data_IF_608251659611
#
_entry.id   IF_608251659611
#
_cell.length_a   1.000
_cell.length_b   1.000
_cell.length_c   1.000
_cell.angle_alpha   90.00
_cell.angle_beta   90.00
_cell.angle_gamma   90.00
#
_symmetry.space_group_name_H-M   'P 1'
#
loop_
_entity.id
_entity.type
_entity.pdbx_description
1 polymer ?
#
# COMPACT_ATOMS: atom_id res chain seq x y z
N UNK A 1 16.88 2.22 28.44
CA UNK A 1 16.05 2.62 29.15
C UNK A 1 14.48 3.46 29.46
N UNK A 2 13.54 2.81 29.55
CA UNK A 2 11.79 2.81 29.72
C UNK A 2 11.69 3.60 27.98
N UNK A 3 10.71 2.79 27.23
CA UNK A 3 9.45 2.45 27.33
C UNK A 3 8.35 3.97 27.62
N UNK A 4 7.65 3.81 26.57
CA UNK A 4 6.24 4.02 27.04
C UNK A 4 5.55 4.18 25.67
N UNK A 5 4.83 2.72 25.70
CA UNK A 5 3.61 2.64 24.24
C UNK A 5 1.97 3.14 25.33
N UNK A 6 1.18 4.50 24.42
CA UNK A 6 0.00 4.11 24.98
C UNK A 6 -1.28 3.30 23.85
N UNK A 7 -1.60 2.45 24.99
CA UNK A 7 -3.13 1.71 24.37
C UNK A 7 -4.54 2.28 24.84
N UNK A 8 -5.18 2.48 24.03
CA UNK A 8 -6.50 2.86 24.33
C UNK A 8 -7.38 2.00 24.29
N UNK A 9 -8.18 1.31 24.82
CA UNK A 9 -9.05 0.56 24.47
C UNK A 9 -10.95 1.02 24.74
N UNK A 10 -11.27 1.02 23.64
CA UNK A 10 -12.64 1.31 23.67
C UNK A 10 -13.29 -0.24 23.64
N UNK A 11 -14.65 0.43 24.96
CA UNK A 11 -15.51 -0.34 24.90
C UNK A 11 -16.80 -0.61 24.67
N UNK A 12 -18.24 -1.46 24.20
CA UNK A 12 -19.68 -1.36 24.63
C UNK A 12 -20.49 -0.87 23.75
N UNK A 13 -21.09 -1.76 22.97
CA UNK A 13 -22.83 -2.49 22.21
C UNK A 13 -23.40 -1.66 23.35
N UNK A 14 -24.11 -1.34 22.98
CA UNK A 14 -25.78 -1.81 23.52
C UNK A 14 -26.39 -1.27 22.06
N UNK A 15 -27.71 -1.98 20.97
CA UNK A 15 -28.64 -2.70 21.54
C UNK A 15 -30.19 -1.98 21.72
N UNK A 16 -30.36 -2.18 20.41
CA UNK A 16 -32.43 -1.99 20.14
C UNK A 16 -32.94 -2.30 19.13
N UNK A 17 -33.66 -3.08 19.44
CA UNK A 17 -34.83 -3.85 18.73
C UNK A 17 -35.90 -3.28 18.02
N UNK A 18 -36.30 -3.44 17.25
CA UNK A 18 -37.40 -3.18 16.21
C UNK A 18 -38.83 -3.27 16.50
N UNK A 19 -39.56 -2.28 16.83
CA UNK A 19 -41.22 -2.82 16.82
C UNK A 19 -42.08 -1.78 15.59
N UNK A 20 -42.80 -2.31 14.90
CA UNK A 20 -43.96 -1.19 14.02
C UNK A 20 -44.81 -1.17 15.19
N UNK A 21 -44.89 0.10 14.59
CA UNK A 21 -46.32 0.93 14.60
C UNK A 21 -47.31 1.47 13.61
N UNK A 22 -48.33 1.27 12.98
CA UNK A 22 -48.98 2.12 12.12
C UNK A 22 -50.10 2.84 12.27
N UNK A 23 -50.83 4.35 12.34
CA UNK A 23 -51.91 4.44 11.57
C UNK A 23 -51.91 6.64 12.27
N UNK A 24 -52.48 7.06 11.19
CA UNK A 24 -53.25 8.48 11.60
C UNK A 24 -52.49 9.81 10.71
N UNK A 25 -53.35 9.96 9.61
CA UNK A 25 -52.81 11.08 9.05
C UNK A 25 -54.11 11.84 9.68
N UNK A 26 -53.63 13.48 9.17
CA UNK A 26 -54.27 14.25 9.37
C UNK A 26 -53.63 15.57 8.53
N UNK A 27 -54.12 15.90 7.32
CA UNK A 27 -53.67 17.42 6.40
C UNK A 27 -54.18 18.34 6.83
N UNK A 28 -52.82 19.31 7.07
CA UNK A 28 -53.23 20.86 7.00
C UNK A 28 -52.40 21.36 5.79
N UNK A 29 -52.87 22.44 5.18
CA UNK A 29 -52.38 23.43 4.38
C UNK A 29 -52.42 24.70 5.27
N UNK A 30 -50.97 25.28 4.67
CA UNK A 30 -50.81 26.57 4.98
C UNK A 30 -50.00 27.31 3.87
N UNK A 31 -49.94 27.75 3.05
CA UNK A 31 -49.28 28.62 1.67
C UNK A 31 -48.55 30.17 2.59
N UNK A 32 -47.71 29.79 2.36
CA UNK A 32 -46.88 31.36 2.48
C UNK A 32 -45.74 31.57 1.26
N UNK A 33 -46.28 32.39 -0.14
CA UNK A 33 -45.60 33.26 -0.80
C UNK A 33 -44.54 34.13 -0.46
N UNK A 34 -43.07 33.29 -0.26
CA UNK A 34 -41.64 33.85 0.13
C UNK A 34 -41.07 34.34 -1.11
N UNK A 35 -40.99 34.94 -2.35
CA UNK A 35 -40.14 35.08 -3.00
C UNK A 35 -38.93 35.80 -2.61
N UNK A 36 -37.71 34.58 -2.29
CA UNK A 36 -36.30 35.53 -1.76
C UNK A 36 -35.84 35.10 -3.50
N UNK A 37 -35.22 36.59 -3.32
CA UNK A 37 -34.74 36.76 -4.54
C UNK A 37 -32.79 35.97 -4.27
N UNK A 38 -33.27 34.67 -4.99
CA UNK A 38 -31.95 33.95 -4.94
C UNK A 38 -30.55 35.11 -5.84
N UNK A 39 -29.69 35.12 -5.73
CA UNK A 39 -28.46 35.99 -5.97
C UNK A 39 -28.28 34.29 -6.90
N UNK A 40 -28.73 35.04 -7.86
CA UNK A 40 -27.95 34.16 -9.80
C UNK A 40 -26.78 34.68 -9.73
N UNK A 41 -25.49 34.79 -9.29
CA UNK A 41 -24.07 34.57 -10.07
C UNK A 41 -23.29 33.56 -9.20
N UNK A 42 -24.01 32.53 -9.85
CA UNK A 42 -22.62 31.26 -10.03
C UNK A 42 -21.86 31.79 -11.33
N UNK A 43 -20.89 32.29 -11.05
CA UNK A 43 -20.35 32.25 -12.87
C UNK A 43 -20.38 31.05 -13.21
N UNK A 44 -21.48 30.47 -14.18
CA UNK A 44 -20.82 29.66 -15.36
C UNK A 44 -19.12 28.51 -15.08
N UNK A 45 -19.11 27.52 -14.97
CA UNK A 45 -17.85 27.23 -14.43
C UNK A 45 -17.19 27.33 -16.06
N UNK A 46 -16.24 28.15 -16.25
CA UNK A 46 -15.57 28.35 -17.80
C UNK A 46 -14.28 27.03 -17.55
N UNK A 47 -14.49 26.10 -18.72
CA UNK A 47 -14.00 24.89 -19.42
C UNK A 47 -12.82 25.63 -20.66
N UNK A 48 -11.72 25.05 -20.35
CA UNK A 48 -10.38 25.09 -20.93
C UNK A 48 -9.32 23.99 -21.12
N UNK A 49 -8.50 23.87 -22.11
CA UNK A 49 -7.77 23.00 -22.49
C UNK A 49 -6.25 23.22 -23.39
N UNK A 50 -5.57 22.46 -23.48
CA UNK A 50 -4.41 22.49 -24.05
C UNK A 50 -4.23 20.87 -24.86
N UNK A 51 -4.22 21.05 -26.02
CA UNK A 51 -3.79 19.87 -26.57
C UNK A 51 -2.58 19.78 -27.86
N UNK A 52 -1.76 18.72 -28.19
CA UNK A 52 -1.22 18.95 -29.26
C UNK A 52 -2.39 19.33 -30.61
N UNK A 53 -0.88 20.12 -31.48
CA UNK A 53 -1.37 20.49 -32.73
C UNK A 53 -0.73 20.54 -34.08
N UNK A 54 -1.50 20.81 -35.16
CA UNK A 54 -0.37 20.75 -36.13
C UNK A 54 -0.68 22.67 -36.13
N UNK A 55 0.53 23.26 -37.32
CA UNK A 55 0.26 24.36 -37.51
C UNK A 55 -1.06 25.05 -37.50
N UNK A 56 -2.34 25.01 -38.29
CA UNK A 56 -3.41 25.06 -38.41
C UNK A 56 -4.65 24.52 -37.20
N UNK A 57 -4.53 23.55 -36.98
CA UNK A 57 -5.61 22.78 -35.68
C UNK A 57 -4.94 22.25 -34.80
N UNK A 58 -6.01 21.75 -34.27
CA UNK A 58 -5.69 21.14 -33.02
C UNK A 58 -5.42 19.58 -33.34
N UNK A 59 -5.12 18.91 -33.22
CA UNK A 59 -4.72 17.17 -33.96
C UNK A 59 -5.43 16.15 -32.15
N UNK A 60 -5.55 15.18 -33.08
CA UNK A 60 -5.64 13.91 -32.45
C UNK A 60 -4.84 13.05 -31.12
N UNK A 61 -3.75 13.63 -31.14
CA UNK A 61 -2.11 13.06 -30.28
C UNK A 61 -2.58 13.54 -28.90
N UNK A 62 -1.94 12.36 -27.90
CA UNK A 62 -2.87 12.75 -26.52
C UNK A 62 -1.56 13.24 -26.21
N UNK A 63 -0.68 13.43 -26.36
CA UNK A 63 1.43 14.07 -25.94
C UNK A 63 1.86 14.47 -26.85
N UNK A 64 2.62 15.54 -26.71
CA UNK A 64 3.78 15.58 -28.13
C UNK A 64 4.97 14.51 -27.89
N UNK A 65 5.74 14.24 -28.78
CA UNK A 65 6.70 13.63 -28.98
C UNK A 65 7.62 13.85 -29.69
N UNK A 66 9.21 13.71 -29.25
CA UNK A 66 10.04 14.39 -29.58
C UNK A 66 11.28 13.19 -29.97
N UNK A 67 11.91 12.72 -30.90
CA UNK A 67 13.18 11.84 -31.01
C UNK A 67 14.48 12.45 -31.56
N UNK A 68 15.03 13.06 -30.69
CA UNK A 68 16.27 13.56 -31.92
C UNK A 68 17.91 13.76 -30.92
N UNK A 69 18.92 14.09 -32.07
CA UNK A 69 19.97 13.99 -31.12
C UNK A 69 20.29 15.24 -30.15
N UNK A 70 21.42 14.92 -29.08
CA UNK A 70 21.81 15.96 -27.90
C UNK A 70 22.08 17.37 -29.37
N UNK A 71 21.84 18.88 -29.28
CA UNK A 71 22.21 19.64 -29.34
C UNK A 71 20.79 19.84 -30.58
N UNK A 72 20.04 18.98 -31.40
CA UNK A 72 18.80 19.09 -31.92
C UNK A 72 17.85 20.40 -31.64
N UNK A 73 17.67 21.13 -32.64
CA UNK A 73 15.91 22.08 -32.71
C UNK A 73 14.93 21.22 -32.86
N UNK A 74 13.66 20.98 -32.00
CA UNK A 74 12.34 20.30 -33.02
C UNK A 74 11.06 21.58 -32.86
N UNK A 75 10.48 21.45 -34.01
CA UNK A 75 9.66 22.65 -33.91
C UNK A 75 7.87 21.85 -33.54
N UNK A 76 7.30 22.04 -32.71
CA UNK A 76 5.80 21.66 -32.42
C UNK A 76 4.82 22.64 -32.50
N UNK A 77 3.72 22.14 -32.52
CA UNK A 77 2.75 23.06 -31.90
C UNK A 77 1.47 22.77 -30.96
N UNK A 78 1.00 23.55 -30.18
CA UNK A 78 -0.25 23.21 -29.29
C UNK A 78 -1.24 23.83 -29.98
N UNK A 79 -2.74 23.53 -29.20
CA UNK A 79 -3.59 24.53 -28.99
C UNK A 79 -3.90 24.60 -27.81
N UNK A 80 -4.50 26.19 -27.48
CA UNK A 80 -4.97 26.24 -26.69
C UNK A 80 -6.57 26.24 -26.58
N UNK A 81 -7.09 25.43 -26.11
CA UNK A 81 -8.99 25.42 -26.53
C UNK A 81 -9.72 25.90 -25.37
N UNK A 82 -10.49 26.95 -25.95
CA UNK A 82 -11.51 27.24 -25.04
C UNK A 82 -13.12 26.87 -25.02
N UNK A 83 -13.84 25.99 -24.11
CA UNK A 83 -15.06 25.39 -24.84
C UNK A 83 -16.28 26.23 -23.81
N UNK A 84 -15.50 27.46 -23.85
CA UNK A 84 -16.85 28.46 -22.35
C UNK A 84 -17.22 29.27 -24.01
N UNK A 85 -18.21 29.94 -23.64
CA UNK A 85 -19.05 30.86 -24.74
C UNK A 85 -18.98 32.45 -24.76
N UNK A 86 -17.44 32.15 -23.43
CA UNK A 86 -17.00 33.77 -23.36
C UNK A 86 -15.39 33.38 -23.60
N UNK A 87 -15.01 34.70 -23.86
CA UNK A 87 -13.38 34.66 -24.25
C UNK A 87 -12.44 34.46 -22.83
N UNK A 88 -11.24 33.80 -23.08
CA UNK A 88 -10.11 33.70 -21.92
C UNK A 88 -8.99 34.30 -22.12
N UNK A 89 -8.51 34.83 -21.34
CA UNK A 89 -6.92 35.36 -21.42
C UNK A 89 -6.22 34.18 -20.20
N UNK A 90 -5.36 33.03 -21.12
CA UNK A 90 -4.58 32.41 -20.41
C UNK A 90 -3.21 32.26 -20.28
N UNK A 91 -2.68 32.50 -19.13
CA UNK A 91 -1.33 32.20 -19.22
C UNK A 91 -0.61 30.65 -19.66
N UNK A 92 0.48 30.40 -20.55
CA UNK A 92 1.00 29.41 -20.97
C UNK A 92 2.43 29.45 -20.88
N UNK A 93 2.59 28.17 -20.45
CA UNK A 93 3.92 28.02 -19.67
C UNK A 93 4.91 26.10 -20.15
N UNK A 94 6.02 25.96 -20.15
CA UNK A 94 6.42 24.93 -19.86
C UNK A 94 6.71 25.02 -18.26
N UNK A 95 6.91 23.48 -17.84
CA UNK A 95 7.23 23.03 -16.61
C UNK A 95 7.93 21.83 -16.50
N UNK A 96 8.65 21.12 -15.97
CA UNK A 96 9.19 20.02 -15.39
C UNK A 96 7.99 18.51 -15.07
N UNK A 97 8.42 17.50 -15.76
CA UNK A 97 7.30 16.19 -15.23
C UNK A 97 8.27 15.74 -14.48
N UNK A 98 6.90 14.39 -13.93
CA UNK A 98 7.69 13.52 -13.04
C UNK A 98 6.65 12.86 -12.15
N UNK A 99 7.32 11.30 -11.48
CA UNK A 99 6.44 10.94 -10.88
C UNK A 99 5.67 11.44 -9.74
N UNK A 100 4.43 11.52 -8.96
CA UNK A 100 4.40 11.96 -7.78
C UNK A 100 4.41 10.57 -6.78
N UNK A 101 3.88 10.90 -5.71
CA UNK A 101 3.89 9.64 -4.31
C UNK A 101 3.47 8.55 -4.91
N UNK A 102 2.46 8.56 -5.38
CA UNK A 102 1.16 7.53 -6.02
C UNK A 102 1.86 7.12 -7.44
N UNK A 103 2.69 7.52 -7.74
CA UNK A 103 3.40 6.82 -9.01
C UNK A 103 2.81 7.50 -10.39
N UNK A 104 1.80 8.11 -10.48
CA UNK A 104 1.13 9.11 -11.08
C UNK A 104 2.38 10.17 -11.75
N UNK A 105 2.09 10.34 -13.57
CA UNK A 105 3.11 11.33 -13.72
C UNK A 105 1.93 12.71 -13.79
N UNK A 106 2.59 13.82 -12.84
CA UNK A 106 2.90 15.02 -12.76
C UNK A 106 3.12 15.99 -13.40
N UNK A 107 3.14 17.37 -13.28
CA UNK A 107 3.26 18.29 -13.65
C UNK A 107 3.61 19.22 -12.70
N UNK A 108 5.05 19.50 -12.75
CA UNK A 108 5.29 21.00 -11.93
C UNK A 108 4.62 22.40 -11.51
N UNK A 109 4.84 22.56 -10.34
CA UNK A 109 4.34 24.07 -10.02
C UNK A 109 5.03 25.04 -11.30
N UNK A 110 4.03 25.93 -11.59
CA UNK A 110 4.99 27.47 -12.52
C UNK A 110 6.34 27.71 -12.05
N UNK A 111 7.15 27.66 -12.78
CA UNK A 111 8.87 28.15 -13.04
C UNK A 111 9.83 26.97 -12.40
N UNK A 112 9.12 25.96 -12.28
CA UNK A 112 10.42 24.54 -11.62
C UNK A 112 10.03 24.68 -13.51
N UNK A 113 11.44 24.57 -13.91
CA UNK A 113 11.98 24.12 -15.46
C UNK A 113 13.58 23.34 -15.30
N UNK A 114 13.69 22.33 -15.09
CA UNK A 114 14.89 21.28 -14.85
C UNK A 114 14.09 20.42 -15.65
N UNK A 115 15.44 20.15 -16.37
CA UNK A 115 15.77 19.21 -17.27
C UNK A 115 14.87 19.25 -18.88
N UNK A 116 14.28 18.51 -19.72
CA UNK A 116 13.45 18.68 -20.28
C UNK A 116 12.37 20.07 -20.11
N UNK A 117 11.85 20.43 -18.92
CA UNK A 117 10.81 21.70 -18.65
C UNK A 117 11.65 22.66 -19.26
N UNK A 118 13.23 22.91 -19.20
CA UNK A 118 13.80 24.07 -19.65
C UNK A 118 14.30 23.75 -21.25
N UNK A 119 13.89 23.45 -21.85
CA UNK A 119 14.32 22.73 -23.29
C UNK A 119 13.15 23.24 -24.11
N UNK A 120 11.69 23.53 -23.53
CA UNK A 120 10.99 24.19 -23.94
C UNK A 120 10.69 25.64 -24.16
N UNK A 121 10.53 26.45 -25.47
CA UNK A 121 10.19 27.87 -25.62
C UNK A 121 8.87 27.86 -26.35
N UNK A 122 7.68 28.57 -26.07
CA UNK A 122 6.44 29.05 -27.00
C UNK A 122 6.61 30.02 -27.15
N UNK A 123 5.89 30.10 -28.22
CA UNK A 123 5.38 31.66 -29.20
C UNK A 123 5.30 32.83 -28.36
N UNK A 124 4.36 32.44 -27.51
CA UNK A 124 3.55 32.74 -26.47
C UNK A 124 3.09 32.69 -25.17
N UNK A 125 3.46 33.37 -23.83
CA UNK A 125 3.29 32.98 -22.60
C UNK A 125 1.89 33.48 -22.09
N UNK A 126 0.56 34.86 -23.01
CA UNK A 126 0.17 35.04 -22.88
C UNK A 126 -1.31 34.86 -24.24
N UNK A 127 -2.10 34.18 -23.76
CA UNK A 127 -2.85 33.83 -24.90
C UNK A 127 -4.46 33.99 -24.93
N UNK A 128 -4.39 35.20 -25.65
CA UNK A 128 -6.38 35.45 -25.70
C UNK A 128 -7.36 34.59 -26.63
N UNK A 129 -8.01 33.13 -26.45
CA UNK A 129 -8.46 32.51 -26.70
C UNK A 129 -10.35 32.72 -27.10
N UNK A 130 -10.84 33.16 -28.37
CA UNK A 130 -11.71 32.89 -28.92
C UNK A 130 -12.84 32.26 -27.74
N UNK A 131 -14.19 32.70 -27.62
CA UNK A 131 -15.19 32.24 -27.03
C UNK A 131 -15.21 30.99 -28.21
N UNK A 132 -16.55 29.61 -27.49
CA UNK A 132 -16.99 28.87 -28.55
C UNK A 132 -18.24 29.46 -29.32
N UNK A 133 -18.68 28.75 -30.63
CA UNK A 133 -19.92 29.50 -31.00
C UNK A 133 -20.00 28.52 -31.90
N UNK A 134 -21.91 28.42 -31.83
CA UNK A 134 -22.41 27.33 -32.98
C UNK A 134 -21.98 27.15 -34.65
N UNK A 135 -21.40 28.59 -34.64
CA UNK A 135 -20.85 28.95 -36.33
C UNK A 135 -19.56 28.62 -36.41
N UNK A 136 -18.46 28.44 -35.32
CA UNK A 136 -16.85 28.02 -35.21
C UNK A 136 -16.57 27.20 -34.52
N UNK A 137 -17.35 26.39 -34.03
CA UNK A 137 -17.13 25.19 -33.04
C UNK A 137 -16.36 25.51 -31.68
N UNK A 138 -15.41 25.04 -31.17
CA UNK A 138 -14.88 25.72 -29.90
C UNK A 138 -13.66 26.52 -30.60
N UNK A 139 -13.59 27.63 -29.69
CA UNK A 139 -12.51 28.56 -29.75
C UNK A 139 -11.39 27.94 -29.50
N UNK A 140 -9.93 28.13 -30.49
CA UNK A 140 -8.95 27.74 -30.06
C UNK A 140 -7.70 28.54 -30.86
N UNK A 141 -6.73 28.67 -30.25
CA UNK A 141 -5.13 29.45 -30.85
C UNK A 141 -3.71 28.54 -30.95
N UNK A 142 -3.47 28.54 -32.18
CA UNK A 142 -2.23 27.74 -31.95
C UNK A 142 -1.17 28.42 -31.48
N UNK A 143 -0.16 27.89 -30.63
CA UNK A 143 0.64 28.07 -30.42
C UNK A 143 1.81 27.74 -30.79
N UNK A 144 3.39 27.96 -31.47
CA UNK A 144 4.24 27.21 -31.82
C UNK A 144 5.31 27.32 -30.70
N UNK A 145 5.58 25.91 -30.51
CA UNK A 145 6.70 25.39 -30.06
C UNK A 145 7.78 24.95 -29.90
N UNK A 146 9.03 25.71 -29.49
CA UNK A 146 10.58 24.83 -29.73
C UNK A 146 10.88 23.92 -28.81
N UNK A 147 11.58 23.08 -29.36
CA UNK A 147 11.98 22.24 -28.48
C UNK A 147 13.83 21.92 -28.56
N UNK A 148 14.62 22.72 -27.81
CA UNK A 148 15.98 22.59 -27.77
C UNK A 148 16.86 22.04 -26.65
N UNK A 149 17.00 21.17 -27.15
CA UNK A 149 17.96 20.01 -26.69
C UNK A 149 19.31 20.16 -26.68
N UNK A 150 20.20 20.34 -25.48
CA UNK A 150 20.96 20.90 -25.13
C UNK A 150 21.88 19.81 -25.71
N UNK A 151 23.28 20.62 -26.14
CA UNK A 151 24.16 19.60 -26.63
C UNK A 151 24.89 18.53 -25.43
N UNK A 152 25.01 18.71 -23.99
CA UNK A 152 25.38 18.33 -23.08
C UNK A 152 23.77 17.23 -22.63
N UNK A 153 22.95 16.87 -23.35
CA UNK A 153 21.90 16.24 -22.87
C UNK A 153 21.96 15.02 -22.02
N UNK A 154 21.87 14.67 -21.19
CA UNK A 154 22.03 12.74 -21.41
C UNK A 154 21.32 12.25 -22.13
N UNK A 155 21.52 11.18 -22.95
CA UNK A 155 20.65 10.23 -23.46
C UNK A 155 19.56 9.51 -22.80
N UNK A 156 18.73 9.04 -23.48
CA UNK A 156 17.21 8.39 -22.79
C UNK A 156 16.29 9.30 -22.92
N UNK A 157 15.08 9.23 -22.26
CA UNK A 157 13.93 9.54 -22.00
C UNK A 157 13.95 10.78 -21.16
N UNK A 158 13.16 11.74 -21.38
CA UNK A 158 12.98 13.19 -20.94
C UNK A 158 11.46 13.24 -20.65
N UNK A 159 10.89 14.15 -19.65
CA UNK A 159 9.75 14.57 -19.72
C UNK A 159 9.23 15.77 -19.22
N UNK A 160 8.48 16.23 -20.20
CA UNK A 160 8.25 17.72 -19.02
C UNK A 160 6.44 17.76 -19.75
N UNK A 161 6.47 19.05 -19.38
CA UNK A 161 5.02 19.59 -19.98
C UNK A 161 4.32 20.78 -19.80
N UNK A 162 3.12 20.69 -20.74
CA UNK A 162 3.24 22.50 -20.91
C UNK A 162 2.02 22.83 -20.75
N UNK A 163 1.42 23.78 -20.08
CA UNK A 163 0.23 24.04 -19.33
C UNK A 163 -0.46 25.48 -19.46
N UNK A 164 -1.74 25.31 -19.41
CA UNK A 164 -2.74 26.83 -20.10
C UNK A 164 -3.10 26.31 -18.48
N UNK A 165 -3.04 28.03 -18.07
CA UNK A 165 -4.14 28.31 -17.09
C UNK A 165 -4.50 29.50 -16.89
N UNK A 166 -6.02 29.58 -15.57
CA UNK A 166 -6.64 30.64 -15.88
C UNK A 166 -6.48 30.89 -14.46
N UNK A 167 -6.31 32.32 -14.10
CA UNK A 167 -5.81 32.65 -12.28
C UNK A 167 -7.54 33.90 -12.44
N UNK A 168 -8.22 33.53 -11.48
CA UNK A 168 -9.62 34.10 -11.01
C UNK A 168 -9.14 34.65 -9.63
N UNK A 169 -10.03 36.06 -9.22
CA UNK A 169 -9.17 36.51 -8.27
C UNK A 169 -11.11 36.49 -7.34
N UNK A 170 -11.12 36.06 -6.98
CA UNK A 170 -12.74 36.27 -5.92
C UNK A 170 -12.36 37.62 -5.23
N UNK A 171 -13.49 38.67 -5.14
CA UNK A 171 -13.43 39.57 -4.57
C UNK A 171 -14.37 39.28 -3.54
N UNK A 172 -13.64 39.74 -2.08
CA UNK A 172 -14.65 39.29 -0.93
C UNK A 172 -15.87 41.01 -0.93
N UNK A 173 -16.81 40.43 -0.51
CA UNK A 173 -17.71 41.77 -0.32
C UNK A 173 -17.75 42.07 1.30
N UNK A 174 -17.10 43.06 2.32
CA UNK A 174 -16.49 43.49 3.77
C UNK A 174 -15.40 42.95 3.70
N UNK A 175 -15.42 41.93 5.21
CA UNK A 175 -13.99 41.12 6.09
C UNK A 175 -13.84 40.07 5.74
N UNK A 176 -14.11 39.36 4.62
CA UNK A 176 -13.36 38.04 4.38
C UNK A 176 -12.56 38.24 3.48
N UNK A 177 -10.98 37.10 3.69
CA UNK A 177 -10.43 36.98 2.64
C UNK A 177 -10.67 36.57 1.46
N UNK A 178 -9.92 37.74 0.52
CA UNK A 178 -9.84 37.34 -0.76
C UNK A 178 -9.05 35.63 -1.25
N UNK A 179 -9.86 35.42 -2.26
CA UNK A 179 -9.57 33.74 -2.72
C UNK A 179 -8.96 34.02 -3.78
N UNK A 180 -7.69 33.22 -4.06
CA UNK A 180 -7.64 33.45 -5.95
C UNK A 180 -7.63 31.94 -6.36
N UNK A 181 -8.04 31.42 -7.48
CA UNK A 181 -8.02 30.72 -7.70
C UNK A 181 -8.08 29.95 -9.32
N UNK A 182 -6.44 29.04 -9.01
CA UNK A 182 -5.26 28.51 -10.45
C UNK A 182 -6.41 27.35 -11.03
N UNK A 183 -7.05 27.26 -12.52
CA UNK A 183 -7.24 26.38 -12.95
C UNK A 183 -5.74 26.00 -14.20
N UNK A 184 -5.24 24.30 -13.93
CA UNK A 184 -4.60 24.40 -14.72
C UNK A 184 -4.71 23.01 -15.65
N UNK A 185 -4.47 23.12 -16.71
CA UNK A 185 -4.29 22.11 -17.69
C UNK A 185 -3.11 22.12 -18.51
N UNK A 186 -2.75 20.73 -18.93
CA UNK A 186 -1.73 20.68 -19.12
C UNK A 186 -1.71 19.42 -20.39
N UNK A 187 -0.75 19.22 -21.60
CA UNK A 187 -0.17 18.12 -21.85
C UNK A 187 1.42 17.47 -21.98
N UNK A 188 1.30 16.56 -21.93
CA UNK A 188 2.74 15.97 -21.52
C UNK A 188 3.59 16.09 -22.89
N UNK A 189 4.67 16.45 -22.65
CA UNK A 189 5.74 16.51 -23.70
C UNK A 189 7.41 15.12 -23.15
N UNK A 190 7.09 14.40 -24.28
CA UNK A 190 8.12 12.88 -23.87
C UNK A 190 9.04 13.69 -25.02
N UNK A 191 10.87 13.35 -24.71
CA UNK A 191 11.56 13.92 -25.81
C UNK A 191 12.32 12.41 -25.44
N UNK A 192 13.22 12.30 -26.04
CA UNK A 192 14.26 10.96 -26.47
C UNK A 192 15.19 11.87 -26.90
N UNK A 193 16.10 11.66 -26.47
CA UNK A 193 17.61 12.43 -26.70
C UNK A 193 18.27 10.90 -27.21
N UNK A 194 18.88 11.01 -28.16
CA UNK A 194 19.54 9.73 -28.98
C UNK A 194 21.01 9.53 -28.14
N UNK A 195 21.19 7.99 -27.70
CA UNK A 195 22.31 7.28 -27.48
C UNK A 195 22.07 6.31 -26.43
N UNK A 196 22.78 5.96 -25.54
CA UNK A 196 22.84 4.35 -25.14
C UNK A 196 21.83 4.50 -24.22
N UNK A 197 20.98 3.71 -24.43
CA UNK A 197 19.65 2.97 -23.58
C UNK A 197 20.41 2.55 -22.14
N UNK A 198 19.91 2.94 -20.72
CA UNK A 198 20.57 2.01 -19.72
C UNK A 198 19.09 2.28 -19.23
N UNK A 199 18.41 1.16 -19.40
CA UNK A 199 17.38 1.19 -18.15
C UNK A 199 17.77 0.36 -17.20
N UNK A 200 16.97 0.33 -15.89
CA UNK A 200 17.22 0.27 -14.66
C UNK A 200 15.82 0.07 -13.71
N UNK A 201 15.85 -0.94 -13.10
CA UNK A 201 14.59 -1.03 -11.82
C UNK A 201 15.16 -1.75 -10.80
N UNK A 202 15.21 -1.18 -9.70
CA UNK A 202 15.10 -1.06 -8.09
C UNK A 202 13.76 -1.38 -7.33
N UNK A 203 13.59 -1.73 -6.30
CA UNK A 203 12.62 -1.61 -5.16
C UNK A 203 13.58 -1.37 -3.75
N UNK A 204 13.03 -0.05 -3.15
CA UNK A 204 13.54 0.31 -1.92
C UNK A 204 12.96 0.40 -0.86
N UNK A 205 12.89 0.31 0.34
CA UNK A 205 12.24 0.97 1.48
C UNK A 205 11.44 0.12 1.44
N UNK A 206 11.54 -1.45 1.54
CA UNK A 206 10.67 -2.49 1.92
C UNK A 206 10.46 -2.58 4.00
N UNK A 207 8.85 -2.23 4.04
CA UNK A 207 8.26 -1.95 5.48
C UNK A 207 7.29 -3.08 5.01
N UNK A 208 7.41 -3.85 6.29
CA UNK A 208 5.93 -4.97 6.46
C UNK A 208 5.66 -4.96 7.79
N UNK A 209 4.46 -4.86 7.89
CA UNK A 209 3.81 -4.94 9.14
C UNK A 209 2.74 -6.71 9.33
N UNK A 210 2.59 -6.89 10.21
CA UNK A 210 1.57 -8.33 10.53
C UNK A 210 0.77 -8.05 11.27
N UNK A 211 -0.82 -8.22 11.06
CA UNK A 211 -1.83 -8.02 11.86
C UNK A 211 -2.19 -9.48 11.80
N UNK A 212 -2.21 -9.80 13.17
CA UNK A 212 -2.91 -11.14 13.60
C UNK A 212 -4.18 -12.09 13.43
N UNK A 213 -5.16 -10.76 13.34
CA UNK A 213 -6.27 -10.77 13.18
C UNK A 213 -7.52 -10.76 14.26
N UNK A 214 -8.32 -11.69 14.62
CA UNK A 214 -9.46 -11.99 15.23
C UNK A 214 -8.76 -12.73 16.43
N UNK A 215 -8.83 -12.35 17.87
CA UNK A 215 -8.45 -12.88 18.57
C UNK A 215 -6.84 -13.30 18.84
N UNK A 216 -6.20 -12.67 18.10
CA UNK A 216 -4.39 -12.76 17.84
C UNK A 216 -3.73 -13.90 17.11
N UNK A 217 -5.01 -14.55 16.02
CA UNK A 217 -5.01 -15.88 14.88
C UNK A 217 -5.21 -16.71 15.74
N UNK A 218 -5.90 -16.63 16.37
CA UNK A 218 -6.90 -17.77 16.86
C UNK A 218 -8.12 -18.69 16.43
N UNK A 219 -8.73 -17.85 16.16
CA UNK A 219 -10.08 -17.95 15.00
C UNK A 219 -9.74 -17.64 13.56
N UNK A 220 -8.84 -16.52 13.06
CA UNK A 220 -8.49 -16.36 11.70
C UNK A 220 -7.56 -16.07 11.40
N UNK A 221 -7.30 -16.17 9.76
CA UNK A 221 -6.23 -15.89 9.31
C UNK A 221 -5.91 -13.85 9.28
N UNK A 222 -4.52 -13.57 9.50
CA UNK A 222 -3.97 -11.77 9.51
C UNK A 222 -3.68 -12.05 8.15
N UNK A 223 -3.59 -10.62 8.43
CA UNK A 223 -3.31 -9.41 7.43
C UNK A 223 -1.44 -9.10 7.14
N UNK A 224 -0.73 -9.09 5.90
CA UNK A 224 0.12 -8.25 5.91
C UNK A 224 0.54 -7.10 5.36
N UNK A 225 0.44 -6.12 6.09
CA UNK A 225 0.56 -4.40 5.26
C UNK A 225 2.15 -4.65 4.64
N UNK A 226 2.08 -4.13 3.63
CA UNK A 226 3.48 -3.95 2.81
C UNK A 226 3.39 -2.53 2.49
N UNK A 227 4.65 -2.05 2.16
CA UNK A 227 4.80 -0.38 1.96
C UNK A 227 6.60 -0.55 1.16
N UNK A 228 6.36 -0.37 -0.02
CA UNK A 228 7.71 -0.19 -0.82
C UNK A 228 7.66 0.76 -1.74
N UNK A 229 8.89 1.28 -1.92
CA UNK A 229 9.37 2.32 -3.46
C UNK A 229 9.81 1.38 -4.22
N UNK A 230 9.47 1.56 -5.59
CA UNK A 230 9.90 1.30 -6.71
C UNK A 230 10.62 2.72 -7.64
N UNK A 231 11.76 2.34 -7.75
CA UNK A 231 12.81 3.69 -8.63
C UNK A 231 13.22 3.34 -9.84
N UNK A 232 13.49 4.10 -10.61
CA UNK A 232 13.81 4.35 -12.14
C UNK A 232 15.49 4.57 -11.97
N UNK A 233 16.38 4.11 -11.77
CA UNK A 233 17.55 4.51 -11.66
C UNK A 233 17.96 4.89 -13.06
N UNK A 234 17.45 4.50 -14.26
CA UNK A 234 17.93 4.35 -15.22
C UNK A 234 17.64 5.49 -16.46
N UNK A 235 17.77 5.34 -17.58
CA UNK A 235 17.17 6.92 -18.34
C UNK A 235 16.43 6.32 -19.28
N UNK A 236 15.15 5.85 -18.97
CA UNK A 236 14.81 5.20 -20.10
C UNK A 236 13.00 4.90 -19.37
N UNK A 237 12.16 5.32 -19.85
CA UNK A 237 10.58 5.11 -19.01
C UNK A 237 9.89 4.15 -19.29
N UNK A 238 9.28 3.78 -18.50
CA UNK A 238 9.03 2.11 -18.06
C UNK A 238 7.63 2.26 -17.63
N UNK A 239 6.94 1.15 -17.90
CA UNK A 239 5.92 0.80 -17.34
C UNK A 239 6.24 -0.24 -16.01
N UNK A 240 5.89 -0.36 -15.35
CA UNK A 240 6.01 -1.55 -13.88
C UNK A 240 5.09 -1.70 -13.70
N UNK A 241 4.71 -3.81 -13.47
CA UNK A 241 4.22 -4.56 -12.77
C UNK A 241 4.41 -5.01 -11.66
N UNK A 242 4.15 -4.53 -10.68
CA UNK A 242 4.22 -5.28 -8.87
C UNK A 242 3.52 -6.36 -8.88
N UNK A 243 4.27 -7.17 -8.33
CA UNK A 243 3.58 -8.39 -7.00
C UNK A 243 4.42 -8.62 -6.23
N UNK A 244 3.33 -9.13 -5.22
CA UNK A 244 4.00 -9.78 -4.02
C UNK A 244 3.83 -11.18 -3.86
N UNK A 245 4.71 -11.96 -3.34
CA UNK A 245 4.22 -13.22 -2.85
C UNK A 245 5.05 -13.73 -1.73
N UNK A 246 3.83 -14.12 -0.78
CA UNK A 246 4.17 -14.55 0.67
C UNK A 246 4.24 -16.19 1.00
N UNK A 247 5.15 -16.07 1.82
CA UNK A 247 5.40 -18.44 1.67
C UNK A 247 5.68 -17.96 3.55
N UNK A 248 5.26 -19.12 4.00
CA UNK A 248 5.58 -19.98 5.09
C UNK A 248 6.68 -20.46 5.10
N UNK A 249 7.57 -20.68 6.37
CA UNK A 249 8.33 -22.13 6.23
C UNK A 249 8.59 -22.75 4.95
N UNK A 250 9.56 -23.32 4.58
CA UNK A 250 9.39 -24.02 3.33
C UNK A 250 8.72 -23.85 2.30
N UNK A 251 8.03 -22.76 2.30
CA UNK A 251 7.26 -22.25 0.84
C UNK A 251 5.89 -22.75 1.45
N UNK A 252 5.40 -23.11 2.56
CA UNK A 252 4.45 -23.41 2.79
C UNK A 252 2.90 -21.94 2.67
N UNK A 253 1.69 -22.63 2.36
CA UNK A 253 0.71 -21.43 2.16
C UNK A 253 1.41 -20.57 0.78
N UNK A 254 1.97 -20.60 -0.19
CA UNK A 254 2.38 -19.70 -0.48
C UNK A 254 1.28 -18.96 -1.44
N UNK A 255 1.07 -17.51 -1.86
CA UNK A 255 -0.03 -16.81 -2.18
C UNK A 255 1.03 -15.40 -2.62
N UNK A 256 0.75 -15.35 -3.93
CA UNK A 256 0.88 -14.02 -4.86
C UNK A 256 -0.09 -13.26 -5.44
N UNK A 257 -0.39 -11.85 -4.91
CA UNK A 257 -1.00 -10.82 -5.14
C UNK A 257 -0.72 -9.88 -5.89
N UNK A 258 -1.46 -9.69 -7.23
CA UNK A 258 -1.00 -8.62 -8.35
C UNK A 258 -1.04 -7.17 -7.33
N UNK A 259 0.18 -6.29 -7.49
CA UNK A 259 0.01 -4.88 -6.79
C UNK A 259 -0.30 -3.84 -7.68
N UNK A 260 -0.40 -2.57 -7.56
CA UNK A 260 -0.88 -1.42 -8.68
C UNK A 260 0.04 -1.63 -9.36
N UNK A 261 -0.45 -1.41 -10.73
CA UNK A 261 0.60 -1.24 -11.90
C UNK A 261 0.89 0.22 -11.51
N UNK A 262 2.25 0.90 -11.97
CA UNK A 262 2.85 2.06 -12.64
C UNK A 262 2.83 2.14 -14.21
N UNK A 263 1.97 3.10 -14.52
CA UNK A 263 1.81 2.70 -16.30
C UNK A 263 2.76 3.63 -16.50
N UNK A 264 3.29 4.63 -16.14
CA UNK A 264 4.79 5.23 -16.21
C UNK A 264 5.47 5.63 -15.42
N UNK A 265 6.56 5.19 -14.91
CA UNK A 265 7.82 5.51 -14.28
C UNK A 265 8.94 6.01 -15.28
N UNK A 266 8.98 7.46 -15.21
CA UNK A 266 9.90 8.10 -15.68
C UNK A 266 11.37 7.99 -15.31
N UNK A 267 12.66 8.51 -15.83
CA UNK A 267 14.12 8.06 -15.65
C UNK A 267 13.96 8.81 -14.47
N UNK A 268 14.99 8.51 -12.87
CA UNK A 268 14.90 8.89 -11.94
C UNK A 268 13.91 9.02 -10.87
N UNK A 269 12.55 8.70 -11.35
CA UNK A 269 11.15 8.63 -11.13
C UNK A 269 10.76 7.44 -9.82
N UNK A 270 10.00 7.42 -8.85
CA UNK A 270 9.80 7.03 -7.67
C UNK A 270 8.28 6.52 -7.82
N UNK A 271 8.03 5.89 -7.40
CA UNK A 271 6.43 5.46 -6.94
C UNK A 271 6.07 4.54 -5.51
N UNK A 272 5.90 5.36 -4.66
CA UNK A 272 5.35 4.59 -3.28
C UNK A 272 4.05 3.45 -3.75
N UNK A 273 4.28 2.17 -3.16
CA UNK A 273 3.12 1.40 -3.49
C UNK A 273 2.69 0.75 -1.99
N UNK A 274 1.65 0.94 -2.10
CA UNK A 274 1.16 0.22 -0.74
C UNK A 274 0.36 -1.36 -1.19
N UNK A 275 0.20 -2.21 -0.31
CA UNK A 275 -0.17 -3.74 -0.50
C UNK A 275 -0.86 -4.27 0.78
N UNK A 276 -2.12 -4.35 0.95
CA UNK A 276 -2.50 -5.32 1.91
C UNK A 276 -2.94 -6.60 1.29
N UNK A 277 -1.77 -7.89 1.91
CA UNK A 277 -1.88 -9.54 1.64
C UNK A 277 -2.90 -9.72 2.75
N UNK A 278 -4.34 -10.21 2.35
CA UNK A 278 -5.17 -10.46 3.55
C UNK A 278 -5.27 -12.31 3.20
N UNK A 279 -5.02 -13.19 4.62
CA UNK A 279 -5.07 -14.41 4.24
C UNK A 279 -3.91 -15.61 4.84
N UNK A 280 -3.26 -14.35 5.43
CA UNK A 280 -1.98 -14.87 6.05
C UNK A 280 -2.10 -15.81 7.23
N UNK A 281 -1.13 -16.67 7.14
CA UNK A 281 -1.58 -17.42 8.50
C UNK A 281 -0.54 -17.25 9.65
N UNK A 282 -0.13 -17.33 11.10
CA UNK A 282 0.76 -17.03 11.64
C UNK A 282 1.48 -18.28 11.91
N UNK A 283 2.54 -18.49 10.97
CA UNK A 283 3.79 -19.66 10.77
C UNK A 283 4.76 -19.68 11.55
N UNK A 284 4.68 -18.55 12.43
CA UNK A 284 6.58 -18.17 13.51
C UNK A 284 7.21 -16.86 12.57
N UNK A 285 7.65 -17.38 10.95
CA UNK A 285 8.20 -16.60 10.12
C UNK A 285 7.86 -16.86 8.98
N UNK A 286 7.24 -15.96 8.09
CA UNK A 286 6.77 -15.71 6.72
C UNK A 286 8.17 -14.73 6.04
N UNK A 287 7.96 -15.21 4.92
CA UNK A 287 9.09 -14.42 3.89
C UNK A 287 7.91 -13.50 2.85
N UNK A 288 8.58 -12.37 2.80
CA UNK A 288 7.83 -11.54 1.82
C UNK A 288 8.74 -11.16 0.52
N UNK A 289 8.15 -11.53 -0.73
CA UNK A 289 9.27 -11.47 -1.78
C UNK A 289 8.34 -10.33 -2.71
N UNK A 290 8.83 -9.06 -3.19
CA UNK A 290 8.18 -8.03 -3.76
C UNK A 290 8.88 -7.92 -5.14
N UNK A 291 8.55 -8.38 -5.98
CA UNK A 291 8.72 -8.63 -8.03
C UNK A 291 7.94 -7.39 -8.10
N UNK A 292 8.97 -6.68 -8.84
CA UNK A 292 8.54 -5.94 -10.01
C UNK A 292 9.28 -6.14 -11.22
N UNK A 293 8.19 -5.94 -12.68
CA UNK A 293 8.21 -6.54 -13.73
C UNK A 293 8.06 -5.23 -14.71
N UNK A 294 9.72 -4.79 -15.16
CA UNK A 294 9.37 -3.64 -16.42
C UNK A 294 8.61 -4.39 -17.37
N UNK A 295 7.90 -3.34 -18.06
CA UNK A 295 7.13 -3.25 -19.61
C UNK A 295 7.26 -2.30 -20.12
N UNK A 296 6.69 -1.66 -21.24
CA UNK A 296 6.61 -0.68 -22.38
C UNK A 296 5.84 -0.06 -21.80
N UNK A 297 6.06 1.00 -21.57
CA UNK A 297 5.16 2.69 -20.96
C UNK A 297 4.59 2.61 -22.37
N UNK A 298 3.67 3.73 -22.21
CA UNK A 298 2.53 3.82 -23.94
C UNK A 298 3.84 4.83 -24.54
N UNK A 299 3.91 4.50 -25.53
CA UNK A 299 4.74 5.85 -26.77
C UNK A 299 5.90 5.93 -26.55
N UNK A 300 6.68 4.84 -25.33
CA UNK A 300 7.45 4.29 -25.18
C UNK A 300 8.87 3.44 -25.50
N UNK A 301 9.54 3.04 -25.52
CA UNK A 301 10.49 1.81 -26.18
C UNK A 301 10.46 0.85 -25.36
N UNK A 302 10.36 -0.46 -26.38
CA UNK A 302 10.56 -1.73 -25.58
C UNK A 302 11.69 -1.71 -24.83
N UNK A 303 11.54 -2.45 -24.03
CA UNK A 303 12.21 -2.72 -22.85
C UNK A 303 12.58 -4.14 -22.20
N UNK A 304 13.70 -4.66 -22.14
CA UNK A 304 13.85 -6.05 -21.52
C UNK A 304 15.06 -6.07 -20.83
N UNK A 305 14.11 -6.16 -19.44
CA UNK A 305 15.08 -6.48 -17.89
C UNK A 305 14.67 -7.40 -16.83
N UNK A 306 15.67 -7.64 -16.45
CA UNK A 306 15.09 -9.14 -15.45
C UNK A 306 14.47 -8.16 -14.19
N UNK A 307 13.39 -8.92 -13.66
CA UNK A 307 13.07 -8.65 -12.41
C UNK A 307 13.48 -8.22 -11.44
N UNK A 308 12.97 -6.62 -10.77
CA UNK A 308 13.72 -6.71 -9.57
C UNK A 308 12.95 -7.23 -9.15
N UNK A 309 14.03 -7.64 -7.41
CA UNK A 309 13.15 -8.51 -6.37
C UNK A 309 13.86 -8.15 -5.20
N UNK A 310 12.88 -7.35 -4.26
CA UNK A 310 13.60 -7.75 -2.69
C UNK A 310 12.94 -8.73 -1.59
N UNK A 311 13.72 -9.16 -0.87
CA UNK A 311 13.08 -10.68 -0.01
C UNK A 311 12.93 -9.81 1.72
N UNK A 312 12.12 -9.80 2.15
CA UNK A 312 11.78 -9.59 3.87
C UNK A 312 11.36 -10.40 4.58
N UNK A 313 12.12 -10.81 6.01
CA UNK A 313 11.84 -11.53 6.23
C UNK A 313 10.32 -11.25 7.70
N UNK A 314 9.79 -11.60 8.16
CA UNK A 314 8.69 -11.28 8.92
C UNK A 314 7.99 -12.39 9.80
N UNK A 315 8.30 -11.73 11.71
CA UNK A 315 7.35 -12.81 12.25
C UNK A 315 6.45 -12.75 12.53
N UNK A 316 5.52 -13.77 12.04
CA UNK A 316 4.17 -13.87 12.28
C UNK A 316 3.63 -15.03 12.77
N UNK A 317 4.57 -14.39 14.59
CA UNK A 317 4.13 -15.16 15.88
C UNK A 317 2.68 -15.56 16.29
N UNK A 318 2.32 -16.54 16.41
CA UNK A 318 1.14 -17.48 16.46
C UNK A 318 0.74 -17.01 18.50
N UNK A 319 0.97 -15.69 18.81
CA UNK A 319 0.62 -15.47 20.56
C UNK A 319 -0.27 -16.32 21.01
N UNK A 320 -1.62 -16.15 20.40
CA UNK A 320 -2.34 -16.90 21.06
C UNK A 320 -2.59 -17.95 21.17
N UNK A 321 -1.83 -19.05 20.37
CA UNK A 321 -1.44 -20.50 20.81
C UNK A 321 -0.74 -20.64 21.48
N UNK A 322 0.29 -19.84 21.59
CA UNK A 322 1.51 -20.00 22.66
C UNK A 322 0.99 -19.71 23.91
N UNK A 323 0.54 -18.69 24.27
CA UNK A 323 -0.24 -18.42 25.60
C UNK A 323 -1.31 -19.73 25.47
N UNK A 324 -2.04 -20.51 25.08
CA UNK A 324 -3.03 -21.33 25.51
C UNK A 324 -2.14 -22.39 25.53
N UNK A 325 -1.30 -22.93 25.07
CA UNK A 325 -0.32 -24.21 25.61
C UNK A 325 0.92 -23.54 26.82
N UNK A 326 1.24 -22.61 26.91
CA UNK A 326 1.14 -21.83 28.42
C UNK A 326 0.52 -22.36 29.47
N UNK A 327 -0.61 -21.82 29.36
CA UNK A 327 -1.61 -21.71 30.31
C UNK A 327 -2.22 -23.08 30.44
N UNK A 328 -2.15 -23.99 29.65
CA UNK A 328 -2.43 -26.07 29.56
C UNK A 328 -1.40 -26.52 30.30
N UNK A 329 0.13 -25.73 29.75
CA UNK A 329 1.29 -26.73 30.64
C UNK A 329 1.13 -26.12 31.85
N UNK A 330 0.91 -24.89 32.71
CA UNK A 330 1.35 -24.89 33.90
C UNK A 330 -0.67 -25.44 34.76
N UNK A 331 -1.35 -25.42 34.23
CA UNK A 331 -2.17 -26.06 34.77
C UNK A 331 -2.06 -27.65 34.57
N UNK A 332 -1.57 -28.55 33.90
CA UNK A 332 -0.67 -29.67 33.77
C UNK A 332 0.33 -30.24 34.73
N UNK A 333 1.30 -29.25 35.01
CA UNK A 333 2.27 -29.29 36.27
C UNK A 333 1.75 -28.73 37.79
N UNK A 334 0.40 -28.00 37.67
CA UNK A 334 -0.09 -27.92 38.94
C UNK A 334 -0.71 -29.36 39.58
N UNK A 335 -1.72 -29.92 38.68
CA UNK A 335 -2.32 -31.25 38.48
C UNK A 335 -1.48 -31.75 39.51
N UNK A 336 -0.15 -32.07 38.43
CA UNK A 336 0.78 -33.50 38.73
C UNK A 336 1.53 -33.17 39.96
N UNK A 337 1.52 -31.76 40.41
CA UNK A 337 2.15 -31.38 42.26
C UNK A 337 1.57 -31.72 42.63
N UNK A 338 0.17 -31.16 42.62
CA UNK A 338 -1.50 -31.56 43.26
C UNK A 338 -1.61 -32.91 44.08
N UNK A 339 -1.42 -34.03 42.20
CA UNK A 339 -1.23 -35.52 42.59
C UNK A 339 -0.54 -36.49 43.76
N UNK A 340 1.15 -35.32 43.19
CA UNK A 340 2.13 -36.12 44.06
C UNK A 340 2.28 -35.80 45.71
N UNK A 341 1.39 -34.31 46.20
CA UNK A 341 1.44 -34.06 47.26
C UNK A 341 0.23 -34.86 48.10
N UNK A 342 -0.80 -35.47 47.23
CA UNK A 342 -2.10 -35.95 47.58
C UNK A 342 -1.78 -37.52 47.60
N UNK A 343 -0.30 -38.12 46.93
CA UNK A 343 -0.17 -39.67 46.75
C UNK A 343 0.58 -39.61 48.09
N UNK A 344 1.66 -38.77 48.70
CA UNK A 344 2.48 -38.46 49.51
C UNK A 344 2.11 -39.04 50.97
N UNK A 345 0.26 -38.30 51.20
CA UNK A 345 -0.31 -38.54 52.17
C UNK A 345 -1.05 -40.02 52.53
N UNK A 346 -0.88 -40.86 51.05
CA UNK A 346 -1.44 -42.09 50.97
C UNK A 346 -0.37 -43.44 51.17
N UNK A 347 1.28 -42.86 52.49
CA UNK A 347 1.64 -44.32 52.56
C UNK A 347 1.16 -44.59 53.40
N UNK A 348 1.78 -46.28 53.64
CA UNK A 348 0.88 -47.28 53.44
C UNK A 348 0.01 -47.71 54.58
N UNK A 349 -1.37 -48.08 54.07
CA UNK A 349 -1.92 -48.76 55.17
C UNK A 349 -1.53 -49.86 54.85
N UNK A 350 -1.12 -50.80 55.36
CA UNK A 350 -0.90 -51.86 55.98
C UNK A 350 0.18 -52.44 57.28
N UNK A 351 -0.87 -53.56 58.03
CA UNK A 351 0.24 -54.02 59.03
C UNK A 351 0.09 -53.66 60.38
N UNK A 352 -1.32 -53.94 60.97
CA UNK A 352 -1.49 -53.55 62.43
C UNK A 352 -2.68 -54.51 62.90
N UNK A 353 -2.59 -55.98 62.63
CA UNK A 353 -2.96 -56.89 63.82
C UNK A 353 -2.11 -58.02 63.40
N UNK A 354 -2.28 -58.85 65.10
CA UNK A 354 -2.24 -59.90 65.62
C UNK A 354 -0.86 -59.33 66.58
N UNK A 355 0.01 -59.72 67.67
CA UNK A 355 -1.14 -60.89 69.07
C UNK A 355 -0.26 -60.56 69.76
N UNK A 356 -0.07 -60.36 71.05
CA UNK A 356 0.97 -61.28 72.17
C UNK A 356 -0.05 -60.79 73.12
N UNK A 357 -1.19 -61.36 74.02
CA UNK A 357 -1.17 -62.92 74.73
C UNK A 357 0.01 -63.03 76.03
N UNK A 358 -0.53 -62.71 77.24
CA UNK A 358 0.25 -62.78 78.24
C UNK A 358 -0.15 -63.95 79.26
N UNK A 359 0.72 -64.82 78.98
CA UNK A 359 1.48 -65.77 80.62
C UNK A 359 0.43 -66.57 81.27
N UNK A 360 0.16 -68.12 81.11
CA UNK A 360 0.45 -68.70 82.24
C UNK A 360 0.67 -70.27 81.64
N UNK A 361 1.81 -71.16 82.10
CA UNK A 361 1.99 -71.89 83.22
C UNK A 361 1.74 -73.53 82.37
N UNK A 362 3.23 -74.00 82.48
CA UNK A 362 3.43 -75.54 82.92
C UNK A 362 3.20 -76.33 82.73
N UNK A 363 4.04 -77.66 82.50
CA UNK A 363 4.52 -78.86 82.20
C UNK A 363 5.06 -79.37 81.13
N UNK A 364 6.13 -80.00 81.03
CA UNK A 364 6.82 -81.02 81.13
C UNK A 364 6.14 -82.14 79.56
N UNK A 365 6.86 -82.54 78.53
CA UNK A 365 8.20 -83.34 78.98
C UNK A 365 8.63 -83.70 78.08
N UNK A 366 10.07 -83.44 77.40
CA UNK A 366 11.16 -84.44 76.31
C UNK A 366 10.50 -85.54 75.29
N UNK A 367 12.00 -85.80 74.46
CA UNK A 367 12.27 -85.49 72.62
C UNK A 367 11.89 -86.65 72.49
N UNK A 368 12.80 -86.36 70.56
CA UNK A 368 13.43 -87.57 69.75
C UNK A 368 13.62 -86.78 68.95
N UNK A 369 14.38 -86.41 68.19
CA UNK A 369 15.52 -86.60 67.10
C UNK A 369 14.68 -87.17 65.71
N UNK A 370 15.19 -86.74 64.63
CA UNK A 370 16.69 -86.67 64.17
C UNK A 370 17.09 -86.26 62.45
N UNK A 371 18.01 -86.09 62.21
CA UNK A 371 18.92 -86.19 60.96
C UNK A 371 17.87 -84.62 59.84
N UNK A 372 19.33 -83.93 60.07
CA UNK A 372 20.25 -83.70 59.27
C UNK A 372 20.09 -83.32 57.61
N UNK A 373 20.57 -82.61 56.64
CA UNK A 373 20.09 -81.85 55.18
C UNK A 373 21.21 -82.58 53.67
N UNK A 374 20.64 -82.29 52.89
CA UNK A 374 21.71 -81.77 52.13
C UNK A 374 20.99 -81.00 51.14
N UNK A 375 22.13 -79.70 50.61
CA UNK A 375 23.07 -79.24 49.45
C UNK A 375 21.97 -79.31 48.08
N UNK A 376 22.72 -78.08 47.07
CA UNK A 376 23.85 -77.47 47.18
C UNK A 376 23.49 -76.97 45.53
N UNK A 377 24.27 -75.69 45.33
CA UNK A 377 24.61 -75.09 44.32
C UNK A 377 24.04 -74.61 43.06
N UNK A 378 23.88 -73.77 42.59
CA UNK A 378 24.55 -72.29 42.00
C UNK A 378 24.62 -73.00 40.57
N UNK A 379 24.87 -71.39 39.95
CA UNK A 379 25.66 -71.02 38.30
C UNK A 379 24.24 -70.41 37.67
N UNK A 380 24.46 -69.36 36.90
CA UNK A 380 25.38 -68.34 36.31
C UNK A 380 25.38 -69.11 35.20
N UNK A 381 24.88 -68.43 33.78
CA UNK A 381 25.34 -66.56 33.97
C UNK A 381 24.50 -66.26 32.02
N UNK A 382 24.56 -65.31 32.23
CA UNK A 382 23.95 -64.58 30.50
C UNK A 382 25.36 -64.78 29.80
N UNK A 383 26.08 -64.44 28.47
CA UNK A 383 25.14 -63.77 27.60
C UNK A 383 23.63 -64.42 26.81
#
# INVERSE_FOLDING_TARGET
MRSTVVVRRLARLVGFVLICLVAGGTASAATADDATPTPTSSAEPVTFGIAPASADSPDDRAYLVAGAAPGSVVYEHIAVINQSDVPLSLAVYPVSAGNTSDGSLGLAERGMTSDAGGWLTLGAEQVDVPAQSTDTGLGFVIVPVTITIPTDAEPGDHVAGIVASLTTTGQSSGNSPSLQLEQRTGVRVYITVAGDAAPALQITDVETSYDPGPLWGLLGQGSVHLSYTIVNPGNVRMAVEPSTTTAGPFGLLTQTVAGTEVAELAPNGRAQRETTLTGVWPLIHTGVTVTAVAGQAKGGSEITLDPATDVVGLWTIPWAWLAILLVAGLVGWWMRRRRRIRAARRGPAGGGRHSHARRSRRGSETPVADQTPVAEVAGAAAP
#
